data_IF_711044009360
#
_entry.id   IF_711044009360
#
_cell.length_a   1.000
_cell.length_b   1.000
_cell.length_c   1.000
_cell.angle_alpha   90.00
_cell.angle_beta   90.00
_cell.angle_gamma   90.00
#
_symmetry.space_group_name_H-M   'P 1'
#
loop_
_entity.id
_entity.type
_entity.pdbx_description
1 polymer ?
#
# COMPACT_ATOMS: atom_id res chain seq x y z
N UNK A 1 -1.41 -27.54 -11.12
CA UNK A 1 -0.11 -27.62 -10.55
C UNK A 1 -1.02 -26.63 -9.25
N UNK A 2 -0.70 -26.25 -8.11
CA UNK A 2 -1.38 -25.77 -6.91
C UNK A 2 -0.81 -25.05 -6.06
N UNK A 3 -0.27 -23.50 -6.29
CA UNK A 3 0.17 -22.24 -6.03
C UNK A 3 -0.60 -22.42 -3.99
N UNK A 4 0.50 -22.27 -3.38
CA UNK A 4 0.08 -22.10 -1.79
C UNK A 4 0.28 -20.76 -1.63
N UNK A 5 -0.82 -19.98 -1.14
CA UNK A 5 -0.60 -18.34 -0.57
C UNK A 5 -0.11 -18.30 0.72
N UNK A 6 0.79 -17.22 0.68
CA UNK A 6 0.86 -17.11 2.34
C UNK A 6 0.99 -15.44 2.26
N UNK A 7 -0.27 -15.43 3.41
CA UNK A 7 0.26 -14.05 4.28
C UNK A 7 1.07 -14.18 5.50
N UNK A 8 2.05 -13.32 5.37
CA UNK A 8 3.19 -13.12 6.65
C UNK A 8 2.74 -12.48 7.42
N UNK A 9 3.89 -12.14 8.10
CA UNK A 9 3.89 -11.44 9.54
C UNK A 9 3.87 -10.21 9.45
N UNK A 10 4.20 -9.72 8.68
CA UNK A 10 4.12 -7.58 8.14
C UNK A 10 2.69 -7.57 7.87
N UNK A 11 2.16 -8.22 7.62
CA UNK A 11 0.57 -7.61 7.16
C UNK A 11 -0.49 -7.11 8.42
N UNK A 12 -1.17 -6.42 8.08
CA UNK A 12 -1.96 -6.03 8.95
C UNK A 12 -3.49 -6.77 8.20
N UNK A 13 -3.89 -7.50 9.11
CA UNK A 13 -5.26 -8.93 7.82
C UNK A 13 -6.44 -7.77 8.46
N UNK A 14 -7.40 -7.04 7.66
CA UNK A 14 -8.69 -7.06 7.84
C UNK A 14 -9.41 -8.38 7.70
N UNK A 15 -10.08 -9.20 8.86
CA UNK A 15 -10.83 -10.21 8.14
C UNK A 15 -11.80 -10.34 7.91
N UNK A 16 -12.92 -8.94 7.94
CA UNK A 16 -14.29 -8.95 7.21
C UNK A 16 -14.00 -8.94 5.83
N UNK A 17 -12.76 -8.05 5.55
CA UNK A 17 -12.36 -7.90 3.79
C UNK A 17 -11.48 -9.09 3.41
N UNK A 18 -10.61 -10.26 4.06
CA UNK A 18 -10.28 -11.03 3.60
C UNK A 18 -11.21 -12.37 3.39
N UNK A 19 -12.46 -12.50 4.13
CA UNK A 19 -13.25 -13.11 3.55
C UNK A 19 -14.20 -12.81 2.58
N UNK A 20 -14.75 -11.34 2.59
CA UNK A 20 -15.11 -11.11 1.59
C UNK A 20 -14.51 -11.09 0.05
N UNK A 21 -13.11 -11.06 0.15
CA UNK A 21 -12.29 -11.50 -0.75
C UNK A 21 -12.38 -13.14 -1.03
N UNK A 22 -12.00 -14.01 -0.21
CA UNK A 22 -11.99 -15.75 0.08
C UNK A 22 -13.35 -15.85 -0.92
N UNK A 23 -14.46 -15.53 -0.64
CA UNK A 23 -16.12 -15.87 -0.47
C UNK A 23 -15.96 -15.29 -2.30
N UNK A 24 -15.05 -14.18 -2.69
CA UNK A 24 -15.63 -13.61 -4.14
C UNK A 24 -14.90 -14.65 -4.75
N UNK A 25 -13.77 -15.29 -4.50
CA UNK A 25 -12.85 -15.64 -5.22
C UNK A 25 -13.31 -17.38 -5.44
N UNK A 26 -14.14 -17.81 -4.32
CA UNK A 26 -14.58 -19.15 -4.57
C UNK A 26 -16.05 -19.03 -5.38
N UNK A 27 -16.69 -18.17 -5.23
CA UNK A 27 -17.92 -17.76 -5.88
C UNK A 27 -17.79 -17.92 -7.50
N UNK A 28 -16.57 -17.47 -7.91
CA UNK A 28 -15.68 -17.86 -9.08
C UNK A 28 -15.13 -18.86 -9.58
N UNK A 29 -15.41 -20.17 -9.10
CA UNK A 29 -14.67 -21.26 -9.33
C UNK A 29 -13.18 -21.13 -8.39
N UNK A 30 -12.86 -20.63 -7.83
CA UNK A 30 -11.07 -20.83 -7.71
C UNK A 30 -11.34 -21.19 -6.32
N UNK A 31 -10.81 -22.44 -5.62
CA UNK A 31 -10.65 -22.86 -4.43
C UNK A 31 -10.14 -22.33 -3.56
N UNK A 32 -9.88 -21.79 -2.59
CA UNK A 32 -8.64 -21.37 -1.51
C UNK A 32 -8.52 -22.67 -0.43
N UNK A 33 -9.55 -23.34 -0.40
CA UNK A 33 -9.17 -24.03 0.94
C UNK A 33 -7.74 -24.35 0.10
N UNK A 34 -6.92 -25.11 1.95
CA UNK A 34 -5.63 -25.63 1.41
C UNK A 34 -4.46 -24.58 0.84
N UNK A 35 -4.75 -23.62 0.49
CA UNK A 35 -4.07 -22.63 -0.24
C UNK A 35 -3.67 -21.34 0.07
N UNK A 36 -4.23 -21.43 1.43
CA UNK A 36 -4.03 -20.08 1.93
C UNK A 36 -3.43 -20.14 3.43
N UNK A 37 -2.26 -19.82 3.62
CA UNK A 37 -2.07 -19.62 4.87
C UNK A 37 -1.97 -18.08 5.75
N UNK A 38 -2.24 -18.01 6.71
CA UNK A 38 -2.13 -16.91 7.78
C UNK A 38 -1.20 -16.78 8.85
N UNK A 39 -0.63 -16.02 8.68
CA UNK A 39 0.39 -15.93 9.82
C UNK A 39 0.06 -15.50 11.40
N UNK A 40 0.27 -16.59 11.81
CA UNK A 40 -0.34 -16.43 13.28
C UNK A 40 0.02 -14.95 14.26
N UNK A 41 1.26 -14.44 14.05
CA UNK A 41 2.15 -13.47 14.04
C UNK A 41 1.61 -12.11 13.35
N UNK A 42 0.66 -12.33 12.23
CA UNK A 42 -0.10 -11.31 11.68
C UNK A 42 -1.14 -10.37 12.75
N UNK A 43 -0.75 -8.72 12.51
CA UNK A 43 -1.58 -7.99 13.01
C UNK A 43 -3.22 -8.05 12.86
N UNK A 44 -4.49 -7.78 13.57
CA UNK A 44 -5.48 -7.69 13.04
C UNK A 44 -5.72 -6.52 13.18
N UNK A 45 -6.31 -5.80 11.75
CA UNK A 45 -6.92 -5.00 11.40
C UNK A 45 -8.70 -4.66 12.08
N UNK A 46 -8.93 -3.86 13.15
CA UNK A 46 -10.50 -3.86 13.18
C UNK A 46 -11.01 -2.67 12.51
N UNK A 47 -12.17 -2.56 12.19
CA UNK A 47 -13.59 -1.87 11.78
C UNK A 47 -13.24 -0.53 12.56
N UNK A 48 -12.90 -0.29 14.03
CA UNK A 48 -12.35 1.23 14.92
C UNK A 48 -11.40 1.76 14.53
N UNK A 49 -10.24 0.93 13.74
CA UNK A 49 -8.99 1.47 12.89
C UNK A 49 -9.33 2.28 11.84
N UNK A 50 -10.38 1.91 10.76
CA UNK A 50 -10.66 2.28 9.92
C UNK A 50 -11.58 3.80 10.40
N UNK A 51 -12.70 3.88 11.52
CA UNK A 51 -12.95 4.74 12.05
C UNK A 51 -11.98 5.83 12.63
N UNK A 52 -10.98 5.36 13.33
CA UNK A 52 -9.79 6.29 13.86
C UNK A 52 -8.77 6.94 13.06
N UNK A 53 -8.45 6.05 11.84
CA UNK A 53 -8.00 6.92 10.63
C UNK A 53 -8.88 7.73 9.75
N UNK A 54 -10.11 7.69 9.79
CA UNK A 54 -10.97 8.98 9.24
C UNK A 54 -10.92 9.93 10.60
N UNK A 55 -11.00 9.97 11.39
CA UNK A 55 -11.23 11.06 12.49
C UNK A 55 -9.77 11.58 12.64
N UNK A 56 -8.42 11.32 12.03
CA UNK A 56 -7.37 11.62 12.60
C UNK A 56 -7.21 12.07 10.84
N UNK A 57 -7.48 12.31 10.01
CA UNK A 57 -7.74 12.71 8.86
C UNK A 57 -8.84 14.35 9.11
N UNK A 58 -9.83 14.22 10.14
CA UNK A 58 -10.25 15.38 9.79
C UNK A 58 -10.01 16.49 11.17
N UNK A 59 -8.87 15.69 11.91
CA UNK A 59 -8.66 17.05 12.53
C UNK A 59 -6.99 17.49 12.45
N UNK A 60 -6.44 17.37 10.84
CA UNK A 60 -5.50 17.80 10.53
C UNK A 60 -6.06 18.73 9.44
N UNK A 61 -7.25 19.02 9.58
CA UNK A 61 -7.43 20.16 8.26
C UNK A 61 -7.04 20.80 7.41
N UNK A 62 -6.09 21.30 7.25
CA UNK A 62 -4.76 21.84 6.10
C UNK A 62 -3.84 21.37 6.16
N UNK A 63 -3.47 20.09 6.46
CA UNK A 63 -2.36 19.31 6.30
C UNK A 63 -2.70 17.52 6.08
N UNK A 64 -3.39 17.60 5.20
CA UNK A 64 -4.05 16.41 5.14
C UNK A 64 -2.97 15.14 4.88
N UNK A 65 -3.04 14.08 4.85
CA UNK A 65 -2.11 13.07 4.40
C UNK A 65 -2.88 11.91 3.18
N UNK A 66 -4.09 12.22 3.10
CA UNK A 66 -5.18 11.83 2.00
C UNK A 66 -4.85 10.22 2.06
N UNK A 67 -5.14 10.18 3.48
CA UNK A 67 -5.57 8.28 3.75
C UNK A 67 -6.32 7.54 2.90
N UNK A 68 -5.85 6.49 2.84
CA UNK A 68 -7.25 5.29 2.41
C UNK A 68 -8.44 5.39 3.00
N UNK A 69 -8.27 5.70 4.48
CA UNK A 69 -9.11 5.25 5.40
C UNK A 69 -9.61 3.88 5.55
N UNK A 70 -8.37 2.95 5.41
CA UNK A 70 -8.48 2.09 5.59
C UNK A 70 -7.56 1.28 7.11
N UNK A 71 -7.35 2.06 8.07
CA UNK A 71 -7.26 1.93 9.09
C UNK A 71 -5.35 1.16 9.38
N UNK A 72 -4.59 1.37 8.12
CA UNK A 72 -3.42 0.90 8.47
C UNK A 72 -2.62 1.32 8.96
N UNK A 73 -2.04 2.57 9.51
CA UNK A 73 -1.55 3.51 10.00
C UNK A 73 -1.99 3.13 11.70
N UNK A 74 -3.17 3.45 11.85
CA UNK A 74 -3.72 3.32 13.33
C UNK A 74 -3.40 1.46 14.04
N UNK A 75 -3.20 0.38 12.89
CA UNK A 75 -3.38 -0.89 13.28
C UNK A 75 -1.92 -0.64 13.41
N UNK A 76 -1.02 -0.38 12.48
CA UNK A 76 0.84 -0.45 12.57
C UNK A 76 0.92 0.39 14.06
N UNK A 77 -0.07 1.48 14.28
CA UNK A 77 0.57 2.14 15.81
C UNK A 77 0.29 1.50 16.73
N UNK A 78 -0.71 0.36 16.78
CA UNK A 78 -1.22 -0.18 17.86
C UNK A 78 -0.16 -1.74 17.98
N UNK A 79 0.22 -1.86 17.31
CA UNK A 79 1.79 -2.89 16.93
C UNK A 79 2.76 -2.48 17.24
N UNK A 80 3.39 -1.05 17.19
CA UNK A 80 4.18 -0.57 17.26
C UNK A 80 4.60 -0.10 19.10
N UNK A 81 3.16 0.22 19.59
CA UNK A 81 2.70 0.51 21.37
C UNK A 81 2.83 -0.41 22.02
N UNK A 82 2.31 -2.12 21.19
CA UNK A 82 2.53 -3.41 21.99
C UNK A 82 0.81 -3.69 22.28
N UNK A 83 0.19 -3.34 21.87
CA UNK A 83 -1.00 -3.03 22.63
C UNK A 83 -2.02 -4.15 21.46
N UNK A 84 -1.25 -3.77 20.46
CA UNK A 84 -2.26 -4.72 19.27
C UNK A 84 -2.32 -6.32 18.85
N UNK A 85 -3.42 -6.62 18.57
CA UNK A 85 -4.23 -7.79 18.53
C UNK A 85 -3.35 -8.54 17.48
N UNK A 86 -3.08 -9.73 17.59
CA UNK A 86 -2.59 -10.73 16.54
C UNK A 86 -3.66 -11.91 16.47
N UNK A 87 -3.65 -12.62 15.12
CA UNK A 87 -3.96 -13.51 14.76
C UNK A 87 -3.75 -14.73 15.49
N UNK A 88 -3.26 -14.75 16.20
CA UNK A 88 -3.13 -16.46 17.22
C UNK A 88 -3.57 -15.74 18.59
N UNK A 89 -4.36 -14.79 18.51
CA UNK A 89 -4.82 -14.46 20.07
C UNK A 89 -6.21 -15.04 20.05
N UNK A 90 -6.66 -14.97 18.56
CA UNK A 90 -8.11 -15.35 18.16
C UNK A 90 -8.44 -17.02 18.94
N UNK A 91 -7.18 -17.45 18.82
CA UNK A 91 -7.12 -19.09 19.89
C UNK A 91 -7.50 -18.86 21.39
N UNK A 92 -7.35 -17.46 21.90
CA UNK A 92 -7.11 -17.48 23.14
C UNK A 92 -8.55 -16.58 23.45
N UNK A 93 -10.06 -16.61 22.88
CA UNK A 93 -11.31 -15.92 23.23
C UNK A 93 -11.95 -15.62 24.75
N UNK A 94 -11.23 -16.22 25.59
CA UNK A 94 -11.20 -15.90 26.71
C UNK A 94 -10.40 -14.57 27.44
N UNK A 95 -9.12 -14.16 26.89
CA UNK A 95 -8.47 -13.17 27.00
C UNK A 95 -8.87 -12.00 26.01
N UNK A 96 -9.51 -12.65 24.73
CA UNK A 96 -9.42 -11.59 23.88
C UNK A 96 -10.60 -10.37 23.89
N UNK A 97 -11.72 -10.46 24.63
CA UNK A 97 -12.30 -9.75 24.94
C UNK A 97 -11.99 -8.08 25.73
N UNK A 98 -10.65 -8.85 27.01
CA UNK A 98 -10.38 -7.83 27.61
C UNK A 98 -9.38 -7.05 26.55
N UNK A 99 -8.77 -7.51 25.83
CA UNK A 99 -7.70 -6.83 24.48
C UNK A 99 -8.21 -5.94 24.04
N UNK A 100 -9.53 -6.32 23.59
CA UNK A 100 -10.12 -5.51 22.40
C UNK A 100 -10.86 -4.34 22.97
N UNK A 101 -11.15 -4.05 24.29
CA UNK A 101 -11.70 -3.16 25.36
C UNK A 101 -10.64 -2.49 25.63
N UNK A 102 -9.29 -2.87 26.10
CA UNK A 102 -8.42 -1.92 25.72
C UNK A 102 -8.58 -0.93 24.61
N UNK A 103 -8.16 -1.91 23.49
CA UNK A 103 -8.06 -0.73 22.36
C UNK A 103 -9.06 -0.06 22.06
N UNK A 104 -10.48 -0.19 22.38
CA UNK A 104 -11.32 0.86 22.13
C UNK A 104 -11.56 1.86 23.23
N UNK A 105 -11.37 1.61 23.99
CA UNK A 105 -11.55 2.77 25.06
C UNK A 105 -9.90 3.77 24.84
N UNK A 106 -8.83 3.14 24.52
CA UNK A 106 -7.97 4.29 24.36
C UNK A 106 -8.40 5.52 22.97
N UNK A 107 -9.16 4.23 22.09
CA UNK A 107 -9.31 5.14 20.97
C UNK A 107 -10.41 6.22 21.47
N UNK A 108 -11.64 5.66 22.21
CA UNK A 108 -12.59 6.73 22.93
C UNK A 108 -11.96 7.84 23.39
N UNK A 109 -10.82 7.34 24.20
CA UNK A 109 -10.29 8.51 25.15
C UNK A 109 -9.50 9.36 24.10
N UNK A 110 -8.59 9.05 23.37
CA UNK A 110 -8.44 9.99 22.46
C UNK A 110 -9.23 10.40 21.10
N UNK A 111 -10.14 10.36 20.80
CA UNK A 111 -11.03 10.97 19.85
C UNK A 111 -12.13 10.96 20.32
N UNK A 112 -12.85 12.03 20.43
CA UNK A 112 -14.08 12.40 21.39
C UNK A 112 -15.45 12.24 20.15
N UNK A 113 -14.97 12.09 18.83
CA UNK A 113 -16.07 11.56 18.08
C UNK A 113 -16.10 10.15 18.05
N UNK A 114 -15.36 9.30 18.62
CA UNK A 114 -15.91 8.01 18.77
C UNK A 114 -16.15 7.18 20.00
N UNK A 115 -17.51 6.41 19.59
CA UNK A 115 -18.00 5.91 20.96
C UNK A 115 -17.88 4.81 21.31
N UNK A 116 -16.89 4.39 22.40
CA UNK A 116 -17.31 3.01 22.94
C UNK A 116 -18.50 2.66 23.72
N UNK A 117 -19.05 1.06 24.03
CA UNK A 117 -19.97 0.76 24.67
C UNK A 117 -20.00 -0.67 24.56
N UNK A 118 -20.14 -0.83 26.21
CA UNK A 118 -20.42 -2.24 26.38
C UNK A 118 -20.94 -3.14 25.30
N UNK A 119 -22.31 -2.65 24.42
CA UNK A 119 -22.84 -3.53 23.53
C UNK A 119 -22.05 -3.56 22.09
N UNK A 120 -21.43 -2.76 21.60
CA UNK A 120 -20.31 -2.77 20.66
C UNK A 120 -19.22 -3.38 21.04
N UNK A 121 -18.51 -3.36 22.18
CA UNK A 121 -17.63 -4.67 22.54
C UNK A 121 -18.12 -5.93 22.53
N UNK A 122 -19.30 -6.33 23.00
CA UNK A 122 -20.17 -7.60 23.05
C UNK A 122 -20.53 -8.08 21.42
N UNK A 123 -20.91 -7.15 20.41
CA UNK A 123 -20.97 -7.40 19.12
C UNK A 123 -19.68 -7.72 18.11
N UNK A 124 -18.65 -6.74 18.84
CA UNK A 124 -17.44 -7.37 17.73
C UNK A 124 -16.57 -8.68 18.33
N UNK A 125 -16.73 -9.00 19.59
CA UNK A 125 -15.82 -10.12 20.13
C UNK A 125 -17.10 -10.88 19.44
N UNK A 126 -18.73 -11.45 19.62
CA UNK A 126 -19.01 -11.93 19.03
C UNK A 126 -19.03 -12.41 17.23
N UNK A 127 -18.52 -11.56 16.63
CA UNK A 127 -18.16 -11.29 15.18
C UNK A 127 -17.15 -12.25 15.31
N UNK A 128 -15.82 -11.62 16.21
CA UNK A 128 -14.44 -12.03 15.73
C UNK A 128 -14.32 -13.65 16.22
N UNK A 129 -15.69 -13.99 17.18
CA UNK A 129 -15.52 -15.60 17.50
C UNK A 129 -15.82 -16.46 16.38
N UNK A 130 -16.65 -16.29 15.60
CA UNK A 130 -17.33 -16.69 13.93
C UNK A 130 -16.04 -16.63 13.50
N UNK A 131 -15.26 -14.98 12.79
CA UNK A 131 -14.05 -15.24 12.56
C UNK A 131 -12.97 -15.95 12.66
N UNK A 132 -12.81 -16.68 13.91
CA UNK A 132 -11.58 -17.24 14.42
C UNK A 132 -12.24 -18.39 14.09
N UNK A 133 -13.46 -19.73 14.05
CA UNK A 133 -13.09 -20.64 13.94
C UNK A 133 -13.40 -20.90 12.06
N UNK A 134 -13.80 -19.55 11.06
CA UNK A 134 -13.72 -20.05 10.02
C UNK A 134 -12.32 -19.27 9.69
N UNK A 135 -11.27 -19.01 10.37
CA UNK A 135 -10.13 -18.52 9.92
C UNK A 135 -9.21 -19.80 10.27
N UNK A 136 -9.39 -20.30 11.54
CA UNK A 136 -8.42 -21.96 12.27
C UNK A 136 -7.93 -22.37 11.06
N UNK A 137 -8.50 -23.18 9.98
CA UNK A 137 -7.87 -23.72 8.79
C UNK A 137 -6.49 -23.10 8.33
N UNK A 138 -6.19 -21.53 8.37
CA UNK A 138 -5.96 -20.86 7.34
C UNK A 138 -4.78 -20.54 8.37
N UNK A 139 -4.76 -20.76 9.54
CA UNK A 139 -3.70 -20.24 10.42
C UNK A 139 -2.16 -20.89 10.62
N UNK A 140 -1.51 -20.36 10.62
CA UNK A 140 -0.10 -20.74 10.34
C UNK A 140 1.25 -20.59 11.01
N UNK A 141 1.94 -21.03 11.65
CA UNK A 141 3.44 -20.54 11.25
C UNK A 141 4.27 -20.56 10.44
N UNK A 142 4.00 -18.69 9.95
CA UNK A 142 4.58 -18.56 8.49
C UNK A 142 5.82 -18.56 8.55
N UNK A 143 6.31 -18.23 9.76
CA UNK A 143 8.07 -17.98 9.59
C UNK A 143 8.79 -19.29 9.73
N UNK A 144 8.16 -20.35 10.62
CA UNK A 144 8.67 -21.84 10.09
C UNK A 144 8.11 -22.91 8.71
N UNK A 145 6.95 -22.38 8.14
CA UNK A 145 6.79 -22.65 6.83
C UNK A 145 7.41 -21.94 5.76
N UNK A 146 7.81 -20.52 5.88
CA UNK A 146 8.98 -20.23 4.92
C UNK A 146 10.35 -20.44 5.01
N UNK A 147 10.38 -21.06 6.27
CA UNK A 147 12.64 -20.93 6.70
C UNK A 147 12.14 -22.42 5.70
N UNK A 148 11.31 -23.53 6.24
CA UNK A 148 11.05 -24.93 5.73
C UNK A 148 11.56 -24.65 4.11
N UNK A 149 10.27 -24.10 3.62
CA UNK A 149 10.01 -23.67 2.10
C UNK A 149 11.68 -23.61 1.25
N UNK A 150 12.46 -22.18 2.66
CA UNK A 150 13.20 -21.85 1.50
C UNK A 150 14.59 -23.61 1.44
N UNK A 151 14.21 -24.11 3.33
CA UNK A 151 15.58 -25.16 3.18
C UNK A 151 15.27 -26.42 2.34
N UNK A 152 14.20 -26.48 2.19
CA UNK A 152 13.51 -27.49 0.46
C UNK A 152 14.01 -26.73 -0.73
N UNK A 153 14.02 -26.12 -1.03
CA UNK A 153 14.43 -25.19 -2.09
C UNK A 153 13.29 -25.22 -3.15
N UNK A 154 12.07 -24.39 -2.23
CA UNK A 154 10.84 -24.52 -2.84
C UNK A 154 11.10 -22.91 -3.87
N UNK A 155 10.54 -22.57 -4.65
CA UNK A 155 10.53 -21.72 -5.70
C UNK A 155 9.33 -20.51 -4.48
N UNK A 156 9.64 -19.33 -4.18
CA UNK A 156 9.03 -18.78 -3.90
C UNK A 156 8.96 -17.33 -4.39
N UNK A 157 7.67 -16.86 -4.89
CA UNK A 157 7.95 -15.09 -5.23
C UNK A 157 7.21 -14.75 -3.91
N UNK A 158 7.58 -12.91 -3.84
CA UNK A 158 7.28 -11.96 -3.26
C UNK A 158 6.93 -11.36 -3.78
N UNK A 159 5.32 -10.96 -3.78
CA UNK A 159 4.58 -9.68 -4.00
C UNK A 159 4.63 -8.92 -2.80
N UNK A 160 5.00 -7.64 -3.70
CA UNK A 160 5.13 -6.05 -2.63
C UNK A 160 3.42 -5.78 -2.91
N UNK A 161 2.95 -5.22 -1.88
CA UNK A 161 1.69 -4.41 -2.13
C UNK A 161 1.74 -3.25 -2.32
N UNK A 162 3.16 -2.01 -2.40
CA UNK A 162 3.43 -0.75 -2.73
C UNK A 162 4.83 -0.56 -3.22
N UNK A 163 4.75 0.87 -3.95
CA UNK A 163 6.68 1.40 -4.57
C UNK A 163 7.28 1.79 -3.03
N UNK A 164 8.36 1.48 -3.25
CA UNK A 164 9.24 1.80 -2.44
C UNK A 164 9.01 3.78 -1.94
N UNK A 165 8.71 4.15 -2.77
CA UNK A 165 8.44 5.65 -2.66
C UNK A 165 7.63 5.88 -1.55
N UNK A 166 6.68 5.33 -1.30
CA UNK A 166 5.43 5.10 -0.29
C UNK A 166 6.24 4.25 1.25
N UNK A 167 7.50 3.94 1.19
CA UNK A 167 7.77 3.93 2.64
C UNK A 167 8.07 4.37 3.00
N UNK A 168 8.01 4.16 4.71
CA UNK A 168 7.57 4.81 5.88
C UNK A 168 9.12 6.10 6.10
N UNK A 169 10.30 5.09 6.03
CA UNK A 169 11.45 5.93 6.22
C UNK A 169 12.25 6.27 4.72
N UNK A 170 11.95 5.47 3.55
CA UNK A 170 12.35 5.99 2.46
C UNK A 170 11.65 6.95 1.68
N UNK A 171 10.37 6.90 1.77
CA UNK A 171 9.31 7.42 0.76
C UNK A 171 9.68 9.05 1.16
N UNK A 172 8.26 9.73 0.03
CA UNK A 172 8.23 11.06 0.92
C UNK A 172 7.53 11.53 2.22
N UNK A 173 7.44 11.19 3.00
CA UNK A 173 7.43 11.54 4.54
C UNK A 173 7.08 12.78 4.68
N UNK A 174 5.23 12.90 5.07
CA UNK A 174 4.78 12.20 5.96
C UNK A 174 3.84 11.65 5.07
N UNK A 175 3.59 11.91 3.33
CA UNK A 175 2.72 11.33 2.39
C UNK A 175 3.63 10.08 2.15
N UNK A 176 3.50 8.69 2.46
CA UNK A 176 3.86 7.52 2.54
C UNK A 176 2.95 6.64 3.56
N UNK A 177 3.13 5.30 2.98
CA UNK A 177 2.34 4.32 4.23
C UNK A 177 2.70 4.32 5.51
N UNK A 178 2.69 3.27 6.87
CA UNK A 178 2.94 3.14 7.60
C UNK A 178 3.79 1.97 8.12
N UNK A 179 3.87 0.77 6.27
CA UNK A 179 4.64 -0.09 6.61
C UNK A 179 5.88 0.15 5.44
N UNK A 180 6.66 -1.02 5.36
CA UNK A 180 8.07 -0.68 4.44
C UNK A 180 8.14 -1.71 3.48
N UNK A 181 7.35 -1.09 2.43
CA UNK A 181 7.10 -1.90 0.86
C UNK A 181 8.59 -2.48 0.56
N UNK A 182 9.91 -1.67 0.96
CA UNK A 182 11.40 -1.22 0.19
C UNK A 182 11.19 -3.07 0.75
N UNK A 183 12.72 -3.79 0.00
CA UNK A 183 13.35 -5.08 0.17
C UNK A 183 13.33 -6.01 1.47
N UNK A 184 13.84 -4.48 2.38
CA UNK A 184 13.83 -4.52 3.77
C UNK A 184 12.54 -5.62 4.48
N UNK A 185 11.72 -4.92 4.15
CA UNK A 185 10.22 -5.77 4.34
C UNK A 185 9.76 -6.25 3.79
N UNK A 186 10.47 -7.37 3.15
CA UNK A 186 10.32 -8.73 2.84
C UNK A 186 10.67 -10.08 3.92
N UNK A 187 11.53 -9.42 4.59
CA UNK A 187 12.85 -10.25 5.43
C UNK A 187 11.93 -9.84 6.95
N UNK A 188 11.56 -8.61 7.22
CA UNK A 188 10.56 -8.26 8.39
C UNK A 188 9.37 -8.90 8.21
N UNK A 189 8.68 -9.03 7.19
CA UNK A 189 7.12 -9.20 7.02
C UNK A 189 6.66 -10.64 6.70
N UNK A 190 8.20 -11.88 6.65
CA UNK A 190 7.72 -13.05 6.33
C UNK A 190 9.18 -13.36 7.18
N UNK A 191 9.77 -12.98 7.85
CA UNK A 191 10.88 -13.86 9.07
C UNK A 191 12.01 -14.99 8.19
N UNK A 192 12.55 -14.09 7.12
CA UNK A 192 13.55 -15.11 6.14
C UNK A 192 14.45 -13.92 6.63
N UNK A 193 16.13 -15.32 6.61
CA UNK A 193 17.06 -14.06 6.42
C UNK A 193 17.12 -12.80 5.01
N UNK A 194 18.42 -12.19 5.09
CA UNK A 194 18.47 -11.24 4.15
C UNK A 194 18.97 -11.61 2.89
N UNK A 195 19.00 -12.82 2.92
CA UNK A 195 19.79 -13.80 1.32
C UNK A 195 18.19 -13.75 0.28
N UNK A 196 17.70 -12.63 0.15
CA UNK A 196 16.77 -12.27 -0.94
C UNK A 196 17.20 -12.19 -2.71
N UNK A 197 16.63 -13.90 -3.60
CA UNK A 197 16.97 -13.61 -4.57
C UNK A 197 16.86 -12.23 -5.63
N UNK A 198 16.62 -12.69 -6.94
CA UNK A 198 16.34 -11.40 -7.92
C UNK A 198 14.87 -11.09 -7.06
N UNK A 199 15.65 -9.47 -7.28
CA UNK A 199 14.48 -8.71 -6.89
C UNK A 199 13.62 -8.11 -8.24
N UNK A 200 12.80 -7.76 -8.64
CA UNK A 200 12.13 -7.40 -9.96
C UNK A 200 11.49 -6.34 -9.08
N UNK A 201 12.53 -5.07 -9.89
CA UNK A 201 11.01 -3.50 -9.88
C UNK A 201 10.32 -3.28 -11.30
N UNK A 202 9.18 -3.33 -10.49
CA UNK A 202 7.98 -3.03 -11.39
C UNK A 202 7.88 -1.17 -11.87
N UNK A 203 7.88 -0.58 -12.73
CA UNK A 203 7.88 0.66 -12.50
C UNK A 203 7.05 1.00 -13.68
N UNK A 204 6.28 1.53 -13.67
CA UNK A 204 4.59 2.19 -14.49
C UNK A 204 5.53 3.21 -15.09
N UNK A 205 5.10 3.59 -16.66
CA UNK A 205 5.12 4.93 -17.41
C UNK A 205 4.22 4.92 -18.50
N UNK A 206 3.86 6.33 -18.52
CA UNK A 206 3.03 6.93 -19.66
C UNK A 206 3.81 7.17 -20.74
N UNK A 207 3.60 6.34 -22.14
CA UNK A 207 4.27 6.98 -23.26
C UNK A 207 3.21 8.15 -24.07
N UNK A 208 3.87 8.96 -24.22
CA UNK A 208 3.06 10.35 -24.77
C UNK A 208 4.04 10.13 -26.28
N UNK A 209 3.54 10.58 -27.31
CA UNK A 209 3.89 10.44 -28.67
C UNK A 209 5.07 11.71 -28.75
N UNK A 210 5.87 11.58 -28.50
CA UNK A 210 7.25 12.90 -28.97
C UNK A 210 6.96 13.42 -30.32
N UNK A 211 7.53 14.53 -30.56
CA UNK A 211 7.61 15.87 -31.23
C UNK A 211 9.04 15.18 -31.90
N UNK A 212 9.25 15.34 -33.10
CA UNK A 212 10.84 15.27 -33.84
C UNK A 212 10.69 16.70 -34.58
N UNK A 213 10.85 18.23 -33.97
CA UNK A 213 11.06 19.39 -34.48
C UNK A 213 11.16 19.90 -33.66
N UNK A 214 11.79 20.66 -33.63
CA UNK A 214 12.42 22.15 -32.72
C UNK A 214 11.24 23.03 -32.74
N UNK A 215 11.33 23.33 -31.40
CA UNK A 215 10.13 23.77 -30.69
C UNK A 215 10.85 25.73 -30.24
N UNK A 216 12.35 25.48 -30.59
CA UNK A 216 13.07 26.66 -29.41
C UNK A 216 12.47 28.30 -30.24
N UNK A 217 11.72 28.35 -31.30
CA UNK A 217 11.50 29.56 -31.97
C UNK A 217 10.11 29.99 -31.66
N UNK A 218 9.29 28.92 -30.82
CA UNK A 218 7.94 28.66 -30.86
C UNK A 218 7.41 29.93 -29.86
N UNK A 219 6.43 31.04 -29.49
CA UNK A 219 5.87 31.88 -28.82
C UNK A 219 5.02 31.73 -28.70
N UNK A 220 3.98 31.21 -29.40
CA UNK A 220 2.76 31.19 -29.07
C UNK A 220 2.26 29.63 -28.81
N UNK A 221 1.83 29.19 -28.07
CA UNK A 221 1.12 27.72 -27.59
C UNK A 221 0.47 26.97 -28.69
N UNK A 222 -0.51 27.80 -29.00
CA UNK A 222 -1.14 26.62 -30.04
C UNK A 222 -0.33 26.58 -31.55
N UNK A 223 0.79 27.53 -31.68
CA UNK A 223 1.56 27.18 -32.45
C UNK A 223 2.72 25.53 -32.39
N UNK A 224 2.61 25.15 -31.12
CA UNK A 224 3.05 23.80 -30.86
C UNK A 224 2.90 22.61 -31.21
N UNK A 225 3.87 21.36 -31.44
CA UNK A 225 3.06 20.56 -32.14
C UNK A 225 2.21 19.89 -31.18
N UNK A 226 1.41 18.90 -32.07
CA UNK A 226 0.14 18.37 -31.03
C UNK A 226 0.49 17.77 -29.80
N UNK A 227 1.59 16.56 -30.28
CA UNK A 227 2.30 15.80 -29.11
C UNK A 227 2.69 16.59 -28.25
N UNK A 228 3.52 17.43 -28.14
CA UNK A 228 3.94 18.82 -27.24
C UNK A 228 2.89 19.43 -26.68
N UNK A 229 1.89 20.31 -26.75
CA UNK A 229 0.79 20.20 -26.38
C UNK A 229 -0.22 19.40 -25.48
N UNK A 230 -0.28 18.33 -25.75
CA UNK A 230 -0.94 16.97 -24.99
C UNK A 230 0.24 16.67 -23.93
N UNK A 231 1.39 16.52 -24.25
CA UNK A 231 2.41 16.38 -22.97
C UNK A 231 1.56 17.77 -21.63
N UNK A 232 1.65 18.48 -22.33
CA UNK A 232 1.54 19.55 -21.42
C UNK A 232 0.36 19.54 -20.34
N UNK A 233 -0.80 19.27 -21.44
CA UNK A 233 -2.20 18.90 -20.93
C UNK A 233 -1.94 18.22 -20.14
N UNK A 234 -1.88 17.05 -20.17
CA UNK A 234 -1.33 15.55 -19.42
C UNK A 234 -0.73 15.75 -18.17
N UNK A 235 0.29 17.06 -18.04
CA UNK A 235 0.97 17.25 -17.01
C UNK A 235 0.15 17.72 -15.80
N UNK A 236 -0.68 18.85 -16.75
CA UNK A 236 -1.64 19.88 -15.95
C UNK A 236 -3.10 18.73 -15.26
N UNK A 237 -3.34 17.87 -15.97
CA UNK A 237 -4.18 16.67 -15.32
C UNK A 237 -3.81 15.82 -14.38
N UNK A 238 -2.39 15.72 -14.35
CA UNK A 238 -1.87 14.88 -13.54
C UNK A 238 -1.89 15.40 -12.07
N UNK A 239 -1.25 16.56 -12.32
CA UNK A 239 -1.03 17.85 -11.18
C UNK A 239 -1.97 18.38 -10.80
N UNK A 240 -3.07 18.50 -11.45
CA UNK A 240 -4.11 19.23 -10.85
C UNK A 240 -3.93 20.71 -11.07
N UNK A 241 -2.67 21.38 -11.46
CA UNK A 241 -2.39 22.89 -11.39
C UNK A 241 -2.21 23.12 -12.60
N UNK A 242 -2.94 24.31 -13.31
CA UNK A 242 -2.64 25.02 -14.93
C UNK A 242 -0.94 25.36 -14.40
N UNK A 243 -0.57 25.12 -15.93
CA UNK A 243 0.85 25.63 -15.98
C UNK A 243 0.50 26.92 -17.55
N UNK A 244 1.36 28.13 -16.61
CA UNK A 244 0.77 28.71 -17.22
C UNK A 244 1.95 29.53 -18.13
N UNK A 245 3.47 28.81 -17.98
CA UNK A 245 4.37 29.20 -18.89
C UNK A 245 5.25 28.15 -19.37
N UNK A 246 5.69 27.74 -20.86
CA UNK A 246 6.51 26.74 -21.31
C UNK A 246 7.73 27.13 -21.65
N UNK A 247 8.88 27.11 -20.73
CA UNK A 247 10.10 27.35 -22.02
C UNK A 247 10.46 26.31 -22.89
N UNK A 248 10.81 26.89 -23.63
CA UNK A 248 10.92 26.29 -24.96
C UNK A 248 12.58 26.28 -25.88
N UNK A 249 13.67 26.96 -24.94
CA UNK A 249 14.76 27.00 -25.49
C UNK A 249 15.48 27.19 -24.29
N UNK A 250 17.26 27.74 -24.59
CA UNK A 250 18.39 28.14 -23.69
C UNK A 250 17.91 30.00 -23.26
N UNK A 251 16.78 31.04 -24.31
CA UNK A 251 17.37 32.43 -23.85
C UNK A 251 16.23 32.88 -23.30
N UNK A 252 16.07 33.26 -22.17
CA UNK A 252 14.62 34.42 -21.90
C UNK A 252 15.00 35.84 -22.04
N UNK A 253 14.04 36.30 -23.27
CA UNK A 253 13.70 37.83 -22.71
C UNK A 253 12.79 38.05 -21.33
N UNK A 254 13.48 38.05 -19.87
CA UNK A 254 12.63 38.43 -19.00
C UNK A 254 12.17 40.29 -19.26
N UNK A 255 10.59 40.60 -19.26
CA UNK A 255 10.58 41.80 -18.97
C UNK A 255 9.25 40.99 -17.18
N UNK A 256 9.32 42.34 -16.64
CA UNK A 256 9.11 41.70 -14.96
C UNK A 256 7.61 41.94 -14.84
N UNK A 257 7.08 41.44 -14.22
CA UNK A 257 7.56 41.94 -12.12
C UNK A 257 7.14 40.51 -11.42
N UNK A 258 8.28 40.20 -10.59
CA UNK A 258 8.18 39.29 -9.11
C UNK A 258 8.48 37.70 -9.41
N UNK A 259 9.76 37.70 -8.75
CA UNK A 259 10.31 36.56 -8.77
C UNK A 259 10.54 35.05 -9.62
N UNK A 260 11.93 34.48 -9.54
CA UNK A 260 12.46 33.97 -10.49
C UNK A 260 12.40 32.58 -10.12
N UNK A 261 12.40 31.28 -10.26
CA UNK A 261 12.81 30.04 -9.84
C UNK A 261 13.04 29.81 -11.64
N UNK A 262 14.82 29.63 -11.68
CA UNK A 262 15.22 29.32 -12.75
C UNK A 262 15.07 27.32 -13.00
N UNK A 263 14.44 26.99 -13.40
CA UNK A 263 14.71 25.35 -14.51
C UNK A 263 15.42 25.81 -15.75
N UNK A 264 16.84 25.85 -15.84
CA UNK A 264 17.77 25.62 -16.82
C UNK A 264 18.31 23.98 -16.54
N UNK A 265 18.05 22.83 -17.45
CA UNK A 265 18.90 21.57 -16.86
C UNK A 265 17.61 20.02 -17.50
N UNK A 266 17.35 20.41 -18.91
CA UNK A 266 17.53 18.74 -19.67
C UNK A 266 16.43 19.05 -20.89
N UNK A 267 17.06 19.59 -21.76
CA UNK A 267 16.30 19.07 -23.05
C UNK A 267 18.19 19.12 -23.64
N UNK A 268 18.33 17.82 -24.08
CA UNK A 268 19.13 17.36 -25.00
C UNK A 268 19.63 15.82 -24.68
N UNK A 269 18.55 15.04 -25.48
CA UNK A 269 18.78 13.55 -25.45
C UNK A 269 18.37 12.85 -24.14
N UNK A 270 17.57 12.34 -24.10
CA UNK A 270 16.79 11.12 -23.28
C UNK A 270 15.50 10.93 -24.40
N UNK A 271 15.67 9.76 -24.38
CA UNK A 271 14.40 9.21 -25.23
C UNK A 271 13.05 9.06 -24.37
N UNK A 272 13.15 8.87 -23.47
CA UNK A 272 12.20 8.78 -22.11
C UNK A 272 12.41 9.16 -21.14
N UNK A 273 11.36 9.69 -20.61
CA UNK A 273 10.98 10.38 -19.26
C UNK A 273 9.74 9.83 -18.09
N UNK A 274 10.00 9.44 -17.06
CA UNK A 274 9.54 7.63 -16.35
C UNK A 274 9.98 8.19 -15.03
N UNK A 275 7.91 8.25 -14.56
CA UNK A 275 7.41 8.21 -13.33
C UNK A 275 5.82 7.63 -13.33
N UNK A 276 5.95 6.75 -12.35
CA UNK A 276 4.54 5.46 -12.52
C UNK A 276 4.01 5.44 -10.54
N UNK A 277 2.86 4.56 -11.34
CA UNK A 277 1.99 3.85 -10.21
C UNK A 277 1.83 2.45 -11.08
N UNK A 278 1.29 1.40 -10.36
CA UNK A 278 0.82 -0.01 -10.61
C UNK A 278 -0.47 -0.47 -10.48
N UNK A 279 -0.83 -1.35 -11.57
CA UNK A 279 -1.70 -2.58 -11.20
C UNK A 279 -1.63 -3.42 -11.61
N UNK A 280 -1.79 -5.10 -11.11
CA UNK A 280 -1.52 -6.09 -10.89
C UNK A 280 -1.76 -6.87 -12.56
N UNK A 281 -0.99 -7.66 -12.59
CA UNK A 281 -0.81 -9.05 -13.85
C UNK A 281 -0.83 -10.87 -12.79
N UNK A 282 -1.52 -11.24 -12.82
CA UNK A 282 -1.28 -12.77 -13.12
C UNK A 282 -1.22 -12.96 -14.21
N UNK A 283 -0.07 -14.21 -13.88
CA UNK A 283 0.09 -15.48 -15.12
C UNK A 283 -0.39 -16.67 -14.84
N UNK A 284 -0.54 -17.27 -15.74
CA UNK A 284 -1.23 -18.49 -15.60
C UNK A 284 -0.64 -19.87 -16.06
N UNK A 285 0.67 -19.63 -16.28
CA UNK A 285 1.99 -20.63 -16.08
C UNK A 285 3.26 -20.65 -15.62
N UNK A 286 2.75 -21.14 -13.95
CA UNK A 286 4.18 -21.38 -13.65
C UNK A 286 3.53 -21.83 -11.85
N UNK A 287 4.24 -23.16 -11.38
CA UNK A 287 3.95 -23.13 -10.12
C UNK A 287 4.41 -22.24 -9.08
N UNK A 288 4.22 -20.97 -8.82
CA UNK A 288 4.22 -19.36 -8.39
C UNK A 288 3.80 -19.71 -6.87
N UNK A 289 4.59 -20.10 -5.80
CA UNK A 289 4.05 -19.19 -4.72
C UNK A 289 3.66 -17.77 -4.69
N UNK A 290 2.39 -17.62 -4.47
CA UNK A 290 2.29 -15.70 -4.44
C UNK A 290 2.30 -15.35 -3.29
N UNK A 291 3.05 -14.13 -2.45
CA UNK A 291 2.95 -14.29 -1.35
C UNK A 291 2.55 -12.79 -1.20
N UNK A 292 1.89 -12.10 -0.17
CA UNK A 292 1.50 -10.69 -0.08
C UNK A 292 2.18 -10.14 1.23
N UNK A 293 2.81 -9.21 0.93
CA UNK A 293 4.11 -8.81 2.07
C UNK A 293 3.89 -7.34 1.80
#
# INVERSE_FOLDING_TARGET
MRTLCVIGNGIVVHLPGLFEEIDGLESNGISCKERILVSDCAHLLFNFHRVVDGLRESELANSFIDTTKNGIGPCYSSKVIWNGIRVCDLRHMDTFPQKLDLLLSEAAARFQGFKHSPDMLREEVENYKRFAERLEPFIADTVYVMNECIAQEKKILVEGDQATMLDIDFGTYPFVTSSSPSAGGICTGLGILPRVGDVIGVVEYEVLPGWQCDISSIRNYFDLPKAARQYVERIEELVGIPIHYIGVGRMMPLYTNDFLISLLGFVQWVSHVLIGKIKLLISEKCPVIGIYV
#
